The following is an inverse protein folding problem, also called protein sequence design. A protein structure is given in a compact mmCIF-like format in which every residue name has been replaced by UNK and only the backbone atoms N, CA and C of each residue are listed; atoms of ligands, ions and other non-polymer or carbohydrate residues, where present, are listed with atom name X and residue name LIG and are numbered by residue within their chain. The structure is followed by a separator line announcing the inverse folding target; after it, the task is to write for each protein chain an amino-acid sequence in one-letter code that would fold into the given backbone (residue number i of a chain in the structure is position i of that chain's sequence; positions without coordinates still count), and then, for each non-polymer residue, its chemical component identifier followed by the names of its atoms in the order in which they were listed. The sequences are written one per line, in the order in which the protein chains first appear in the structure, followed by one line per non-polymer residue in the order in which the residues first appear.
data_IF_250029559658
#
_entry.id   IF_250029559658
#
_cell.length_a   1.000
_cell.length_b   1.000
_cell.length_c   1.000
_cell.angle_alpha   90.00
_cell.angle_beta   90.00
_cell.angle_gamma   90.00
#
_symmetry.space_group_name_H-M   'P 1'
#
loop_
_entity.id
_entity.type
_entity.pdbx_description
1 polymer ?
#
# COMPACT_ATOMS: atom_id res chain seq x y z
N UNK A 1 18.55 2.39 -7.04
CA UNK A 1 19.00 3.77 -6.37
C UNK A 1 19.59 2.40 -4.81
N UNK A 2 20.97 1.96 -4.76
CA UNK A 2 21.20 2.03 -3.85
C UNK A 2 20.87 2.14 -1.95
N UNK A 3 20.28 0.95 -1.57
CA UNK A 3 20.11 1.48 0.05
C UNK A 3 21.36 1.46 0.30
N UNK A 4 21.51 2.66 1.31
CA UNK A 4 22.53 3.25 2.70
C UNK A 4 22.61 2.34 3.31
N UNK A 5 23.89 1.87 3.42
CA UNK A 5 24.41 0.87 5.02
C UNK A 5 24.87 1.95 5.69
N UNK A 6 24.92 2.05 7.12
CA UNK A 6 25.42 2.79 7.83
C UNK A 6 26.27 2.22 8.22
N UNK A 7 27.88 3.10 8.53
CA UNK A 7 28.66 2.37 9.24
C UNK A 7 29.03 3.01 10.47
N UNK A 8 29.27 2.05 11.89
CA UNK A 8 30.14 2.37 12.94
C UNK A 8 30.33 3.98 12.91
N UNK A 9 30.99 4.75 11.92
CA UNK A 9 31.62 5.75 12.43
C UNK A 9 30.37 6.93 11.70
N UNK A 10 29.40 6.51 11.86
CA UNK A 10 28.08 7.26 11.29
C UNK A 10 27.80 7.72 10.02
N UNK A 11 29.09 7.47 9.18
CA UNK A 11 28.98 7.34 7.60
C UNK A 11 27.62 6.06 6.77
N UNK A 12 27.57 6.88 5.75
CA UNK A 12 26.28 5.96 5.09
C UNK A 12 27.60 5.75 3.69
N UNK A 13 27.34 4.06 3.31
CA UNK A 13 27.84 3.84 2.14
C UNK A 13 26.71 2.93 1.34
N UNK A 14 26.76 3.07 0.08
CA UNK A 14 26.10 2.41 -0.75
C UNK A 14 26.28 0.71 -0.41
N UNK A 15 25.17 0.58 0.09
CA UNK A 15 24.85 -0.79 0.13
C UNK A 15 24.08 -1.61 -1.36
N UNK A 16 23.94 -3.08 -1.00
CA UNK A 16 23.38 -3.71 -2.22
C UNK A 16 22.13 -3.09 -2.49
N UNK A 17 22.08 -3.11 -4.18
CA UNK A 17 21.26 -2.26 -4.85
C UNK A 17 20.22 -2.53 -4.70
N UNK A 18 19.26 -3.70 -3.98
CA UNK A 18 17.99 -4.14 -3.02
C UNK A 18 18.30 -5.49 -2.07
N UNK A 19 17.43 -5.27 -1.33
CA UNK A 19 16.73 -6.11 0.02
C UNK A 19 16.92 -7.55 -1.02
N UNK A 20 16.11 -7.56 -1.93
CA UNK A 20 16.00 -8.61 -2.87
C UNK A 20 17.17 -9.06 -3.84
N UNK A 21 17.31 -10.45 -4.34
CA UNK A 21 18.15 -10.94 -5.31
C UNK A 21 17.70 -10.01 -6.38
N UNK A 22 18.24 -9.69 -7.48
CA UNK A 22 18.03 -9.43 -9.28
C UNK A 22 16.92 -10.60 -9.53
N UNK A 23 16.01 -10.31 -9.74
CA UNK A 23 14.61 -10.76 -10.20
C UNK A 23 15.12 -11.86 -11.33
N UNK A 24 14.76 -12.94 -11.45
CA UNK A 24 15.30 -13.78 -12.79
C UNK A 24 14.56 -14.20 -13.55
N UNK A 25 12.96 -13.53 -13.25
CA UNK A 25 11.81 -13.72 -13.94
C UNK A 25 10.82 -12.51 -13.02
N UNK A 26 9.82 -12.37 -13.60
CA UNK A 26 8.85 -10.92 -13.49
C UNK A 26 7.92 -11.13 -11.93
N UNK A 27 8.19 -11.01 -10.80
CA UNK A 27 7.20 -10.85 -9.83
C UNK A 27 6.23 -9.53 -9.57
N UNK A 28 4.88 -9.80 -9.71
CA UNK A 28 3.70 -8.65 -9.74
C UNK A 28 3.90 -8.82 -8.34
N UNK A 29 4.54 -9.01 -7.31
CA UNK A 29 3.62 -8.58 -6.14
C UNK A 29 4.99 -8.09 -5.22
N UNK A 30 6.09 -8.32 -5.71
CA UNK A 30 7.29 -7.11 -5.70
C UNK A 30 8.38 -7.14 -6.70
N UNK A 31 9.26 -6.06 -6.64
CA UNK A 31 10.50 -5.92 -7.48
C UNK A 31 9.72 -5.00 -8.60
N UNK A 32 8.48 -4.38 -8.90
CA UNK A 32 8.56 -3.56 -9.98
C UNK A 32 9.74 -2.05 -9.60
N UNK A 33 10.40 -1.87 -10.18
CA UNK A 33 11.41 -0.34 -10.20
C UNK A 33 10.57 0.76 -11.10
N UNK A 34 10.02 1.89 -10.36
CA UNK A 34 9.67 3.30 -10.99
C UNK A 34 10.16 4.11 -10.71
N UNK A 35 9.69 5.12 -10.91
CA UNK A 35 10.19 6.82 -11.07
C UNK A 35 8.78 7.06 -10.32
N UNK A 36 9.25 8.12 -9.09
CA UNK A 36 8.12 8.70 -8.47
C UNK A 36 6.63 9.30 -9.54
N UNK A 37 7.29 10.00 -10.37
CA UNK A 37 6.14 10.65 -11.61
C UNK A 37 5.63 9.66 -12.58
N UNK A 38 6.46 8.50 -12.87
CA UNK A 38 5.61 7.32 -13.21
C UNK A 38 3.88 6.70 -12.58
N UNK A 39 4.76 6.35 -11.49
CA UNK A 39 4.24 5.72 -10.60
C UNK A 39 2.46 6.31 -10.22
N UNK A 40 3.14 7.85 -9.81
CA UNK A 40 1.85 8.77 -9.21
C UNK A 40 0.92 9.38 -10.91
N UNK A 41 1.38 8.95 -12.34
CA UNK A 41 0.62 9.37 -13.25
C UNK A 41 -0.35 7.57 -13.26
N UNK A 42 0.12 6.71 -12.85
CA UNK A 42 -0.85 5.56 -12.54
C UNK A 42 -1.94 5.56 -11.36
N UNK A 43 -1.30 5.93 -10.32
CA UNK A 43 -2.51 6.81 -9.23
C UNK A 43 -3.14 7.55 -9.68
N UNK A 44 -3.19 8.72 -10.30
CA UNK A 44 -3.90 9.72 -10.45
C UNK A 44 -5.17 8.92 -11.76
N UNK A 45 -4.90 7.85 -12.96
CA UNK A 45 -5.54 7.98 -13.76
C UNK A 45 -6.97 7.18 -13.18
N UNK A 46 -7.53 6.62 -12.18
CA UNK A 46 -9.02 6.75 -12.01
C UNK A 46 -9.77 8.01 -12.02
N UNK A 47 -9.78 8.71 -12.84
CA UNK A 47 -10.56 9.99 -12.78
C UNK A 47 -11.65 9.47 -13.65
N UNK A 48 -12.83 10.42 -14.15
CA UNK A 48 -13.82 9.96 -14.40
C UNK A 48 -14.13 9.38 -15.90
N UNK A 49 -12.95 9.45 -16.45
CA UNK A 49 -12.66 8.93 -18.25
C UNK A 49 -10.97 8.47 -17.75
N UNK A 50 -11.24 6.86 -16.93
CA UNK A 50 -9.55 6.33 -16.84
C UNK A 50 -9.39 6.23 -17.87
N UNK A 51 -7.98 6.35 -18.23
CA UNK A 51 -7.29 5.45 -19.55
C UNK A 51 -6.61 4.14 -19.74
N UNK A 52 -6.43 3.72 -17.96
CA UNK A 52 -5.60 2.20 -18.42
C UNK A 52 -7.16 1.32 -18.08
N UNK A 53 -7.71 1.86 -17.72
CA UNK A 53 -9.07 0.57 -17.16
C UNK A 53 -10.51 1.00 -17.44
N UNK A 54 -11.38 0.17 -17.85
CA UNK A 54 -12.78 1.12 -18.21
C UNK A 54 -13.41 1.37 -17.00
N UNK A 55 -14.22 2.33 -17.03
CA UNK A 55 -15.02 2.77 -15.68
C UNK A 55 -15.80 1.50 -14.87
N UNK A 56 -16.26 0.34 -15.39
CA UNK A 56 -17.28 -0.24 -14.99
C UNK A 56 -15.81 -1.74 -14.50
N UNK A 57 -14.68 -1.53 -14.67
CA UNK A 57 -13.44 -1.80 -13.82
C UNK A 57 -12.87 -1.14 -12.98
N UNK A 58 -13.09 0.17 -12.65
CA UNK A 58 -12.49 0.29 -11.40
C UNK A 58 -13.15 1.01 -10.95
N UNK A 59 -14.81 0.80 -10.55
CA UNK A 59 -15.38 1.30 -10.08
C UNK A 59 -15.47 -0.24 -8.72
N UNK A 60 -15.55 -1.27 -9.10
CA UNK A 60 -15.18 -2.64 -8.26
C UNK A 60 -14.28 -2.50 -7.49
N UNK A 61 -13.16 -2.22 -7.85
CA UNK A 61 -11.64 -1.70 -7.07
C UNK A 61 -12.10 -1.13 -5.68
N UNK A 62 -12.95 -0.38 -5.61
CA UNK A 62 -13.46 0.61 -4.53
C UNK A 62 -14.02 -0.20 -3.21
N UNK A 63 -14.83 -1.19 -3.77
CA UNK A 63 -15.63 -2.20 -3.14
C UNK A 63 -15.25 -3.01 -2.30
N UNK A 64 -15.64 -3.37 -0.88
CA UNK A 64 -15.04 -4.17 -0.37
C UNK A 64 -15.95 -5.21 -0.54
N UNK A 65 -14.22 -6.05 -0.57
CA UNK A 65 -14.40 -7.54 -0.87
C UNK A 65 -14.51 -9.10 -0.37
N UNK A 66 -14.57 -8.46 1.18
CA UNK A 66 -14.28 -9.05 2.13
C UNK A 66 -15.78 -8.98 2.85
N UNK A 67 -16.18 -10.30 2.73
CA UNK A 67 -17.79 -10.61 3.44
C UNK A 67 -17.41 -10.35 4.80
N UNK A 68 -18.29 -9.68 5.72
CA UNK A 68 -18.27 -9.40 7.13
C UNK A 68 -18.22 -10.84 7.67
N UNK A 69 -17.19 -10.82 8.79
CA UNK A 69 -16.25 -12.54 9.31
C UNK A 69 -16.16 -13.63 8.78
N UNK A 70 -16.19 -13.18 7.14
CA UNK A 70 -15.12 -14.41 6.72
C UNK A 70 -14.15 -14.46 7.23
N UNK A 71 -13.16 -15.80 6.87
CA UNK A 71 -12.13 -16.29 7.11
C UNK A 71 -11.00 -15.12 6.61
N UNK A 72 -10.92 -14.50 5.67
CA UNK A 72 -10.36 -13.16 4.71
C UNK A 72 -10.18 -12.23 6.08
N UNK A 73 -11.66 -11.61 6.24
CA UNK A 73 -11.92 -10.46 6.99
C UNK A 73 -10.66 -10.40 8.14
N UNK A 74 -11.12 -12.05 8.44
CA UNK A 74 -10.13 -12.44 10.18
C UNK A 74 -9.06 -11.82 9.94
N UNK A 75 -8.29 -12.46 8.91
CA UNK A 75 -6.71 -12.35 8.50
C UNK A 75 -6.50 -10.94 8.34
N UNK A 76 -7.55 -10.25 7.55
CA UNK A 76 -6.82 -8.49 7.28
C UNK A 76 -6.76 -8.09 8.58
N UNK A 77 -8.01 -8.16 9.65
CA UNK A 77 -7.86 -7.53 10.85
C UNK A 77 -6.48 -8.33 11.90
N UNK A 78 -6.43 -9.00 11.89
CA UNK A 78 -5.20 -9.97 12.52
C UNK A 78 -3.68 -9.36 12.29
N UNK A 79 -3.96 -8.65 10.88
CA UNK A 79 -2.79 -8.25 10.71
C UNK A 79 -2.06 -7.16 10.49
N UNK A 80 -2.89 -6.06 11.19
CA UNK A 80 -2.68 -4.82 10.87
C UNK A 80 -1.86 -4.25 11.38
N UNK A 81 -1.60 -4.61 12.59
CA UNK A 81 -0.01 -3.90 13.38
C UNK A 81 1.22 -4.32 12.45
N UNK A 82 1.39 -5.58 11.55
CA UNK A 82 2.60 -5.85 10.83
C UNK A 82 2.24 -5.28 9.37
N UNK A 83 1.01 -5.39 8.57
CA UNK A 83 1.04 -5.10 7.48
C UNK A 83 0.47 -4.41 6.67
N UNK A 84 -0.45 -3.13 7.79
CA UNK A 84 -0.98 -2.10 7.04
C UNK A 84 -1.34 -0.93 8.36
N UNK A 85 -0.90 -1.01 9.29
CA UNK A 85 -1.37 -0.01 10.16
C UNK A 85 -0.38 1.37 9.91
N UNK A 86 0.70 1.14 8.92
CA UNK A 86 1.42 2.12 8.66
C UNK A 86 0.54 3.22 7.60
N UNK A 87 -0.46 2.54 7.07
CA UNK A 87 -1.34 3.53 5.52
C UNK A 87 -2.75 3.84 6.73
N UNK A 88 -2.60 3.87 7.58
CA UNK A 88 -3.99 4.27 8.28
C UNK A 88 -3.00 5.39 9.52
N UNK A 89 -1.87 5.94 9.64
CA UNK A 89 -1.94 6.61 10.58
C UNK A 89 -1.00 6.07 11.91
N UNK A 90 -0.40 5.04 11.44
CA UNK A 90 0.52 4.44 12.40
C UNK A 90 0.17 3.12 13.45
N UNK A 91 -1.40 3.23 13.63
CA UNK A 91 -1.87 2.39 14.93
C UNK A 91 -3.18 1.31 13.82
N UNK A 92 -3.17 0.53 14.17
CA UNK A 92 -4.77 -0.36 13.23
C UNK A 92 -5.89 -0.97 14.13
N UNK A 93 -5.65 0.11 15.38
CA UNK A 93 -7.09 -0.19 16.41
C UNK A 93 -7.98 0.96 15.98
N UNK A 94 -9.55 0.57 16.42
CA UNK A 94 -10.72 0.97 15.73
C UNK A 94 -10.50 1.17 14.60
N UNK A 95 -9.47 0.99 13.10
CA UNK A 95 -10.08 0.88 12.15
C UNK A 95 -10.79 -0.82 11.76
N UNK A 96 -11.54 -0.68 10.70
CA UNK A 96 -12.64 -1.57 10.16
C UNK A 96 -11.95 -1.73 8.76
N UNK A 97 -11.12 -2.07 8.82
CA UNK A 97 -10.47 -2.51 7.73
C UNK A 97 -11.22 -3.48 6.53
N UNK A 98 -11.26 -3.24 5.22
CA UNK A 98 -11.66 -4.20 4.15
C UNK A 98 -10.68 -3.92 3.27
N UNK A 99 -10.48 -4.95 1.79
CA UNK A 99 -9.49 -5.00 1.19
C UNK A 99 -11.02 -5.02 -0.01
N UNK A 100 -10.00 -3.77 -0.97
CA UNK A 100 -10.63 -3.56 -2.56
C UNK A 100 -9.41 -4.40 -4.08
N UNK A 101 -10.15 -3.87 -4.54
CA UNK A 101 -9.04 -4.81 -5.89
C UNK A 101 -7.78 -3.69 -5.74
N UNK A 102 -6.43 -3.91 -5.02
CA UNK A 102 -5.64 -3.30 -5.01
C UNK A 102 -4.82 -2.95 -3.48
N UNK A 103 -5.36 -3.04 -2.66
CA UNK A 103 -4.94 -3.10 -1.19
C UNK A 103 -6.02 -3.10 -0.26
N UNK A 104 -5.37 -2.51 0.96
CA UNK A 104 -7.06 -2.07 2.30
C UNK A 104 -7.95 -0.66 1.33
N UNK A 105 -9.09 -0.90 1.72
CA UNK A 105 -9.90 -0.04 1.68
C UNK A 105 -10.41 0.58 3.21
N UNK A 106 -10.87 1.96 3.26
CA UNK A 106 -11.24 2.37 4.54
C UNK A 106 -12.51 2.97 3.75
N UNK A 107 -13.00 1.69 5.21
CA UNK A 107 -14.77 1.96 5.03
C UNK A 107 -15.50 2.53 5.86
N UNK A 108 -14.87 3.48 6.93
CA UNK A 108 -15.58 4.69 7.56
C UNK A 108 -14.20 6.15 7.67
N UNK A 109 -14.65 6.85 8.31
CA UNK A 109 -13.33 8.11 8.39
C UNK A 109 -12.81 7.57 9.56
N UNK A 110 -10.70 8.00 9.18
CA UNK A 110 -10.15 7.69 10.31
C UNK A 110 -9.77 9.29 10.75
N UNK A 111 -10.07 9.56 11.81
CA UNK A 111 -9.61 10.89 12.19
C UNK A 111 -9.17 10.77 13.76
N UNK A 112 -7.44 11.50 13.34
CA UNK A 112 -6.86 11.25 14.62
C UNK A 112 -5.98 13.11 14.72
N UNK A 113 -5.40 12.84 15.95
CA UNK A 113 -4.90 14.30 15.65
C UNK A 113 -3.79 14.43 14.69
N UNK A 114 -3.69 15.38 13.55
CA UNK A 114 -3.06 15.65 12.40
C UNK A 114 -3.13 14.36 11.60
N UNK A 115 -4.30 13.58 11.29
CA UNK A 115 -3.92 12.77 10.54
C UNK A 115 -5.74 12.43 10.00
N UNK A 116 -6.20 12.56 9.00
CA UNK A 116 -7.09 12.45 8.15
C UNK A 116 -7.68 11.58 6.79
N UNK A 117 -8.23 9.78 6.95
CA UNK A 117 -7.92 9.41 5.74
C UNK A 117 -9.84 9.25 5.69
N UNK A 118 -10.19 9.68 4.24
CA UNK A 118 -11.63 9.42 4.44
C UNK A 118 -11.93 8.08 3.63
N UNK A 119 -13.10 8.13 4.12
CA UNK A 119 -14.05 6.45 3.66
C UNK A 119 -13.93 6.41 2.04
N UNK A 120 -13.86 5.27 1.52
CA UNK A 120 -14.05 4.83 0.57
C UNK A 120 -12.26 4.82 -0.31
N UNK A 121 -11.23 5.77 0.61
CA UNK A 121 -9.72 5.51 0.37
C UNK A 121 -9.34 4.23 -0.05
N UNK A 122 -8.73 3.43 -0.73
CA UNK A 122 -7.98 2.53 -1.26
C UNK A 122 -6.88 2.83 -1.07
N UNK A 123 -5.82 2.18 -0.52
CA UNK A 123 -4.36 2.48 0.02
C UNK A 123 -3.69 1.03 0.55
N UNK A 124 -2.10 1.38 -0.11
CA UNK A 124 -1.02 0.35 0.15
C UNK A 124 0.31 0.91 0.05
N UNK A 125 1.25 0.74 0.62
CA UNK A 125 2.85 0.70 0.80
C UNK A 125 3.37 -0.76 -0.08
N UNK A 126 4.75 0.17 -0.50
CA UNK A 126 5.82 -0.60 -0.30
C UNK A 126 6.65 -0.91 1.08
N UNK A 127 7.57 -1.44 0.81
CA UNK A 127 8.13 -1.99 2.29
C UNK A 127 9.05 -1.10 2.83
N UNK A 128 10.14 -0.25 1.43
CA UNK A 128 10.80 0.89 1.86
C UNK A 128 10.31 2.22 2.22
N UNK A 129 9.45 2.38 2.80
CA UNK A 129 8.92 3.59 3.32
C UNK A 129 8.49 3.03 4.90
N UNK A 130 8.21 1.85 5.48
CA UNK A 130 8.55 1.65 6.71
C UNK A 130 9.50 1.63 8.16
N UNK A 131 10.72 2.67 7.71
CA UNK A 131 11.56 3.34 8.50
C UNK A 131 11.28 4.84 9.36
#
# INVERSE_FOLDING_TARGET
MPLLTPKEDRTFVDGPASFFLEPTKAVGGAGTCSSVPDCTRVLADPKEVPALLKKETVDPMFTPQCAGSSGPHKVVLATGETTWRSVVGTKADDVVPNHGFGGLLVTEDIEREGYLKSKGTLTWNGMTNSL
#
